data_IF_957659982603
#
_entry.id   IF_957659982603
#
_cell.length_a   1.000
_cell.length_b   1.000
_cell.length_c   1.000
_cell.angle_alpha   90.00
_cell.angle_beta   90.00
_cell.angle_gamma   90.00
#
_symmetry.space_group_name_H-M   'P 1'
#
loop_
_entity.id
_entity.type
_entity.pdbx_description
1 polymer ?
#
# COMPACT_ATOMS: atom_id res chain seq x y z
N UNK A 1 -26.28 -3.63 -2.07
CA UNK A 1 -25.72 -5.17 -1.68
C UNK A 1 -24.82 -5.29 -2.93
N UNK A 2 -25.45 -5.77 -4.45
CA UNK A 2 -24.56 -5.90 -5.80
C UNK A 2 -23.54 -5.18 -5.69
N UNK A 3 -24.13 -3.76 -5.50
CA UNK A 3 -23.45 -2.13 -6.10
C UNK A 3 -22.07 -2.12 -5.03
N UNK A 4 -22.42 -2.10 -3.62
CA UNK A 4 -21.60 -2.20 -2.97
C UNK A 4 -20.34 -3.02 -2.84
N UNK A 5 -20.32 -4.89 -3.10
CA UNK A 5 -19.63 -5.68 -3.57
C UNK A 5 -18.73 -5.56 -4.40
N UNK A 6 -19.56 -4.71 -5.77
CA UNK A 6 -19.02 -4.11 -6.74
C UNK A 6 -17.46 -3.19 -6.22
N UNK A 7 -18.36 -2.20 -5.27
CA UNK A 7 -17.48 -0.98 -5.19
C UNK A 7 -16.11 -1.31 -4.42
N UNK A 8 -16.47 -2.14 -3.74
CA UNK A 8 -15.30 -2.67 -2.55
C UNK A 8 -14.35 -3.34 -3.22
N UNK A 9 -14.85 -4.27 -4.24
CA UNK A 9 -13.56 -5.13 -5.34
C UNK A 9 -12.94 -4.58 -6.07
N UNK A 10 -13.61 -2.91 -7.05
CA UNK A 10 -12.93 -2.21 -7.54
C UNK A 10 -11.68 -1.49 -7.08
N UNK A 11 -12.40 -0.59 -5.73
CA UNK A 11 -11.41 -0.09 -5.12
C UNK A 11 -10.30 -1.04 -4.62
N UNK A 12 -10.71 -2.15 -4.08
CA UNK A 12 -9.27 -3.50 -3.20
C UNK A 12 -8.83 -3.58 -4.85
N UNK A 13 -9.19 -4.15 -5.94
CA UNK A 13 -8.07 -3.46 -7.49
C UNK A 13 -7.41 -2.40 -7.58
N UNK A 14 -7.92 -1.36 -7.27
CA UNK A 14 -6.95 -0.18 -7.84
C UNK A 14 -6.11 -0.18 -6.33
N UNK A 15 -6.16 -0.45 -5.46
CA UNK A 15 -5.44 0.07 -4.43
C UNK A 15 -4.10 -1.60 -4.72
N UNK A 16 -4.37 -2.90 -5.18
CA UNK A 16 -3.41 -3.72 -5.33
C UNK A 16 -2.51 -3.22 -6.33
N UNK A 17 -3.46 -1.92 -7.57
CA UNK A 17 -2.29 -1.86 -8.65
C UNK A 17 -1.37 -0.77 -8.26
N UNK A 18 -2.40 0.02 -7.27
CA UNK A 18 -1.32 1.52 -6.67
C UNK A 18 -0.11 1.00 -6.01
N UNK A 19 -0.15 0.04 -5.22
CA UNK A 19 0.42 -1.52 -4.63
C UNK A 19 2.12 -1.47 -5.34
N UNK A 20 1.40 -2.68 -6.60
CA UNK A 20 2.38 -3.10 -7.44
C UNK A 20 3.12 -1.69 -8.27
N UNK A 21 2.68 -0.21 -8.69
CA UNK A 21 3.02 0.59 -9.33
C UNK A 21 4.26 1.49 -8.69
N UNK A 22 3.44 1.36 -7.18
CA UNK A 22 4.77 1.98 -6.39
C UNK A 22 5.79 1.21 -6.04
N UNK A 23 5.63 0.17 -5.74
CA UNK A 23 7.11 -1.01 -5.59
C UNK A 23 7.58 -1.19 -6.75
N UNK A 24 7.56 -1.15 -8.29
CA UNK A 24 8.01 -1.14 -9.73
C UNK A 24 9.10 0.21 -9.70
N UNK A 25 8.01 1.26 -9.20
CA UNK A 25 8.99 3.05 -9.32
C UNK A 25 10.07 2.39 -8.34
N UNK A 26 10.14 1.86 -7.10
CA UNK A 26 10.85 2.10 -6.07
C UNK A 26 11.90 1.15 -5.96
N UNK A 27 11.53 0.09 -6.98
CA UNK A 27 12.78 -1.09 -7.58
C UNK A 27 13.14 -0.22 -8.42
N UNK A 28 13.80 0.73 -8.77
CA UNK A 28 14.16 1.36 -9.92
C UNK A 28 15.92 1.53 -9.63
N UNK A 29 16.58 1.10 -10.17
CA UNK A 29 18.28 0.43 -9.70
C UNK A 29 18.69 2.02 -9.06
N UNK A 30 18.45 3.24 -9.55
CA UNK A 30 18.75 4.77 -9.28
C UNK A 30 18.24 4.87 -7.55
N UNK A 31 17.08 4.43 -7.61
CA UNK A 31 16.14 4.41 -6.19
C UNK A 31 17.12 3.27 -4.90
N UNK A 32 17.26 2.84 -5.67
CA UNK A 32 17.87 1.59 -4.52
C UNK A 32 19.12 1.69 -4.31
N UNK A 33 20.27 1.88 -5.44
CA UNK A 33 21.38 2.67 -5.14
C UNK A 33 21.41 3.65 -4.41
N UNK A 34 20.57 4.66 -4.36
CA UNK A 34 20.43 5.81 -2.73
C UNK A 34 19.80 5.31 -1.89
N UNK A 35 18.86 4.14 -1.72
CA UNK A 35 18.90 3.38 -0.52
C UNK A 35 20.01 2.52 0.09
N UNK A 36 20.75 2.39 -0.90
CA UNK A 36 21.93 1.83 -0.09
C UNK A 36 23.61 2.50 0.47
N UNK A 37 23.53 3.94 -0.47
CA UNK A 37 24.56 4.42 0.10
C UNK A 37 24.28 5.42 1.63
N UNK A 38 22.68 5.19 2.00
CA UNK A 38 22.08 6.10 2.86
C UNK A 38 21.97 4.56 3.98
N UNK A 39 21.69 3.57 3.72
CA UNK A 39 21.74 2.27 4.68
C UNK A 39 22.67 1.20 5.18
N UNK A 40 23.02 0.90 3.92
CA UNK A 40 24.08 -0.15 3.72
C UNK A 40 25.43 0.14 4.18
N UNK A 41 26.23 -0.01 5.63
CA UNK A 41 27.67 0.24 5.98
C UNK A 41 28.56 0.08 4.29
N UNK A 42 28.39 -0.84 3.63
CA UNK A 42 29.35 -1.43 2.89
C UNK A 42 29.28 -0.33 1.50
N UNK A 43 28.24 0.40 1.02
CA UNK A 43 27.98 1.92 0.34
C UNK A 43 28.25 3.41 0.76
N UNK A 44 27.68 3.37 2.40
CA UNK A 44 27.66 4.69 2.51
C UNK A 44 28.84 5.32 2.48
N UNK A 45 28.11 6.85 1.81
CA UNK A 45 28.56 8.27 1.35
C UNK A 45 29.18 7.86 -0.08
N UNK A 46 29.02 6.90 -0.44
CA UNK A 46 29.48 6.37 -2.31
C UNK A 46 28.43 7.52 -2.96
N UNK A 47 28.38 7.70 -4.49
CA UNK A 47 27.72 8.32 -5.06
C UNK A 47 26.93 7.15 -5.56
N UNK A 48 25.69 7.35 -5.24
CA UNK A 48 24.35 6.43 -6.10
C UNK A 48 24.56 6.06 -7.46
N UNK A 49 25.16 6.88 -8.15
CA UNK A 49 25.13 6.76 -9.75
C UNK A 49 26.24 5.45 -10.02
N UNK A 50 27.45 5.52 -8.80
CA UNK A 50 28.37 4.50 -9.32
C UNK A 50 28.22 3.73 -8.18
N UNK A 51 26.99 3.38 -7.82
CA UNK A 51 26.31 1.82 -6.86
C UNK A 51 25.50 1.25 -7.61
N UNK A 52 24.73 1.96 -8.70
CA UNK A 52 24.07 0.68 -9.61
C UNK A 52 24.83 -0.20 -10.43
N UNK A 53 25.67 0.25 -11.02
CA UNK A 53 26.61 -1.21 -11.50
C UNK A 53 26.73 -2.41 -10.20
N UNK A 54 26.59 -2.18 -9.22
CA UNK A 54 26.62 -3.15 -8.17
C UNK A 54 25.52 -3.94 -7.80
N UNK A 55 24.20 -3.54 -8.30
CA UNK A 55 23.36 -3.81 -8.11
C UNK A 55 22.72 -4.92 -9.34
N UNK A 56 22.77 -5.76 -9.12
CA UNK A 56 22.82 -7.09 -10.11
C UNK A 56 21.40 -7.92 -10.17
N UNK A 57 21.49 -8.25 -11.83
CA UNK A 57 20.15 -8.59 -12.01
C UNK A 57 18.77 -7.84 -12.25
N UNK A 58 17.88 -7.82 -12.12
CA UNK A 58 17.24 -7.41 -12.19
C UNK A 58 15.78 -7.42 -10.61
N UNK A 59 15.50 -6.45 -10.21
CA UNK A 59 15.05 -6.24 -8.86
C UNK A 59 13.61 -6.88 -8.66
N UNK A 60 14.11 -7.99 -7.65
CA UNK A 60 12.36 -8.98 -7.49
C UNK A 60 11.18 -8.59 -6.79
N UNK A 61 9.69 -8.28 -6.98
CA UNK A 61 9.09 -7.43 -6.78
C UNK A 61 8.02 -8.48 -6.50
N UNK A 62 7.37 -8.03 -5.01
CA UNK A 62 6.48 -8.83 -4.27
C UNK A 62 6.30 -10.24 -4.16
N UNK A 63 7.77 -11.02 -4.08
CA UNK A 63 7.93 -12.33 -4.27
C UNK A 63 8.09 -12.96 -2.86
N UNK A 64 8.28 -14.40 -2.28
CA UNK A 64 8.69 -15.02 -1.56
C UNK A 64 9.71 -15.35 -1.59
N UNK A 65 11.15 -14.97 -1.05
CA UNK A 65 12.26 -15.75 -0.73
C UNK A 65 12.42 -17.45 -0.56
N UNK A 66 12.25 -18.41 -1.90
CA UNK A 66 13.03 -19.43 -1.77
C UNK A 66 14.57 -18.89 -1.49
N UNK A 67 15.19 -19.50 -0.33
CA UNK A 67 16.33 -19.64 0.28
C UNK A 67 17.16 -21.13 -0.36
N UNK A 68 18.33 -20.04 -1.17
CA UNK A 68 19.21 -21.09 -1.48
C UNK A 68 19.78 -22.43 -0.78
N UNK A 69 19.58 -22.41 0.42
CA UNK A 69 19.88 -23.10 1.47
C UNK A 69 18.80 -23.64 2.52
N UNK A 70 17.03 -23.37 2.00
CA UNK A 70 16.23 -24.02 2.31
C UNK A 70 15.76 -24.32 1.15
N UNK A 71 16.64 -24.86 -0.28
CA UNK A 71 16.01 -25.24 -1.41
C UNK A 71 15.11 -26.88 -0.80
N UNK A 72 14.26 -27.46 -1.97
CA UNK A 72 13.91 -28.88 -1.97
C UNK A 72 14.98 -29.32 -1.87
N UNK A 73 16.08 -29.45 -0.74
CA UNK A 73 16.65 -30.75 -1.07
C UNK A 73 16.12 -31.72 -0.25
N UNK A 74 16.06 -32.83 -1.12
CA UNK A 74 14.64 -33.90 -0.98
C UNK A 74 15.34 -34.75 0.03
N UNK A 75 14.60 -34.45 1.81
CA UNK A 75 14.70 -35.10 2.69
C UNK A 75 14.23 -36.30 2.52
N UNK A 76 14.63 -37.60 1.79
CA UNK A 76 14.17 -38.75 2.00
C UNK A 76 14.22 -39.57 2.89
N UNK A 77 13.01 -39.08 3.96
CA UNK A 77 13.03 -39.92 5.52
C UNK A 77 11.68 -41.04 5.33
N UNK A 78 11.92 -42.20 5.38
CA UNK A 78 10.95 -43.06 4.95
C UNK A 78 10.53 -43.50 4.16
N UNK A 79 10.83 -43.40 3.00
CA UNK A 79 11.34 -43.54 1.29
C UNK A 79 9.44 -43.32 1.31
N UNK A 80 9.14 -41.84 1.40
CA UNK A 80 7.51 -41.28 0.99
C UNK A 80 8.38 -40.36 0.03
N UNK A 81 8.09 -40.12 -1.16
CA UNK A 81 8.35 -38.95 -2.43
C UNK A 81 7.72 -38.28 -1.67
N UNK A 82 7.83 -37.02 -1.46
CA UNK A 82 6.74 -35.30 -1.32
C UNK A 82 7.40 -35.11 -2.58
N UNK A 83 6.51 -34.99 -3.54
CA UNK A 83 6.05 -34.13 -4.74
C UNK A 83 6.46 -32.81 -4.67
N UNK A 84 6.93 -31.96 -5.17
CA UNK A 84 6.87 -30.61 -5.18
C UNK A 84 5.46 -30.28 -6.36
N UNK A 85 4.42 -29.76 -5.66
CA UNK A 85 3.10 -29.20 -6.32
C UNK A 85 3.40 -27.73 -7.19
N UNK A 86 4.06 -27.65 -8.23
CA UNK A 86 3.23 -26.77 -9.37
C UNK A 86 2.27 -26.78 -10.64
N UNK A 87 1.33 -26.52 -9.96
CA UNK A 87 0.16 -25.90 -11.00
C UNK A 87 -1.26 -25.66 -10.27
N UNK A 88 -1.29 -24.53 -10.74
CA UNK A 88 -2.76 -23.98 -9.69
C UNK A 88 -3.06 -23.50 -8.56
N UNK A 89 -2.52 -22.83 -7.61
CA UNK A 89 -3.51 -22.37 -6.73
C UNK A 89 -2.79 -20.74 -5.86
N UNK A 90 -3.45 -19.77 -6.40
CA UNK A 90 -2.91 -18.28 -5.58
C UNK A 90 -2.94 -18.46 -4.36
N UNK A 91 -3.61 -19.32 -3.84
CA UNK A 91 -4.25 -19.46 -1.97
C UNK A 91 -3.65 -20.00 -1.04
N UNK A 92 -2.66 -20.58 -2.04
CA UNK A 92 -1.66 -22.10 -0.94
C UNK A 92 -0.16 -21.46 -0.27
N UNK A 93 -0.43 -20.05 0.00
CA UNK A 93 0.82 -19.18 0.15
C UNK A 93 0.44 -18.62 1.81
N UNK A 94 -0.63 -19.30 2.43
CA UNK A 94 -0.87 -18.86 3.95
C UNK A 94 -0.03 -19.45 4.64
N UNK A 95 0.93 -18.39 5.07
CA UNK A 95 2.39 -18.52 5.77
C UNK A 95 3.81 -18.45 5.35
N UNK A 96 3.92 -18.17 4.32
CA UNK A 96 5.28 -17.04 3.69
C UNK A 96 5.07 -15.80 3.96
N UNK A 97 6.28 -15.67 4.40
CA UNK A 97 6.82 -13.87 4.29
C UNK A 97 6.87 -13.53 2.67
N UNK A 98 5.91 -12.69 2.07
CA UNK A 98 6.44 -12.04 1.14
C UNK A 98 6.94 -10.83 1.60
N UNK A 99 8.20 -10.32 0.84
CA UNK A 99 8.63 -9.29 0.83
C UNK A 99 8.61 -7.92 -0.70
N UNK A 100 8.32 -6.76 -0.10
CA UNK A 100 7.84 -5.89 -1.16
C UNK A 100 9.05 -5.87 -2.82
N UNK A 101 10.51 -5.96 -1.98
CA UNK A 101 11.53 -5.62 -3.20
C UNK A 101 12.73 -6.41 -2.45
N UNK A 102 13.22 -7.50 -3.40
CA UNK A 102 13.97 -8.29 -3.00
C UNK A 102 15.06 -7.91 -4.36
N UNK A 103 16.30 -7.43 -4.13
CA UNK A 103 17.63 -7.52 -4.92
C UNK A 103 19.03 -7.73 -4.51
N UNK A 104 20.01 -8.13 -5.39
CA UNK A 104 21.56 -8.68 -5.45
C UNK A 104 22.47 -7.68 -5.36
N UNK A 105 23.27 -7.42 -4.91
CA UNK A 105 24.44 -6.21 -4.55
C UNK A 105 25.69 -7.10 -4.62
N UNK A 106 26.67 -6.59 -5.49
CA UNK A 106 28.13 -7.11 -5.44
C UNK A 106 28.38 -6.54 -4.39
N UNK A 107 29.28 -7.18 -3.19
CA UNK A 107 29.93 -6.23 -2.01
C UNK A 107 31.93 -7.16 -2.60
N UNK A 108 32.31 -6.61 -1.32
CA UNK A 108 34.00 -6.96 -1.71
C UNK A 108 34.26 -8.80 -1.54
N UNK A 109 33.20 -9.06 -0.75
CA UNK A 109 33.24 -10.58 -0.51
C UNK A 109 32.37 -11.37 -0.94
N UNK A 110 31.19 -11.01 -1.87
CA UNK A 110 30.95 -11.75 -3.00
C UNK A 110 29.23 -11.33 -3.47
N UNK A 111 28.44 -11.86 -3.90
CA UNK A 111 26.87 -11.72 -3.75
C UNK A 111 26.06 -11.53 -2.60
N UNK A 112 25.45 -10.44 -2.37
CA UNK A 112 24.72 -10.48 -1.19
C UNK A 112 22.92 -9.95 -1.71
N UNK A 113 22.36 -10.44 -0.79
CA UNK A 113 21.05 -10.48 -0.82
C UNK A 113 20.60 -9.00 -0.23
N UNK A 114 19.41 -8.32 -0.92
CA UNK A 114 19.19 -7.25 -0.15
C UNK A 114 17.44 -7.13 -0.22
N UNK A 115 17.13 -7.03 0.88
CA UNK A 115 15.53 -7.23 1.02
C UNK A 115 14.98 -5.46 1.71
N UNK A 116 13.50 -5.06 0.69
CA UNK A 116 13.36 -3.99 0.88
C UNK A 116 12.22 -3.88 1.47
N UNK A 117 11.25 -3.76 2.62
CA UNK A 117 10.87 -3.79 3.01
C UNK A 117 9.82 -2.58 3.56
N UNK A 118 8.73 -2.01 2.74
CA UNK A 118 8.15 -0.41 2.65
C UNK A 118 6.58 -1.04 3.56
N UNK A 119 6.93 -0.23 4.70
CA UNK A 119 5.66 -0.24 5.95
C UNK A 119 4.78 1.18 6.11
N UNK A 120 3.79 1.56 5.69
CA UNK A 120 3.10 2.17 6.24
C UNK A 120 3.35 2.91 7.57
N UNK A 121 4.14 3.97 8.74
CA UNK A 121 3.93 4.19 10.08
C UNK A 121 3.27 5.39 10.05
N UNK A 122 2.88 5.10 11.37
CA UNK A 122 1.35 5.75 11.85
C UNK A 122 2.05 7.38 13.06
N UNK A 123 3.87 7.10 13.11
CA UNK A 123 4.18 7.85 14.29
C UNK A 123 5.51 8.39 13.16
N UNK A 124 6.30 9.22 13.38
CA UNK A 124 7.72 9.92 13.57
C UNK A 124 8.16 8.49 12.93
N UNK A 125 9.23 8.69 11.62
CA UNK A 125 10.32 7.54 11.78
C UNK A 125 11.56 7.55 12.73
N UNK A 126 11.90 6.15 13.48
CA UNK A 126 12.69 6.47 14.38
C UNK A 126 13.99 5.65 14.09
N UNK A 127 14.02 5.46 12.47
CA UNK A 127 15.14 5.12 11.54
C UNK A 127 14.70 4.03 10.93
N UNK A 128 16.14 3.25 10.83
CA UNK A 128 16.44 2.16 10.02
C UNK A 128 16.44 0.73 11.10
N UNK A 129 16.28 -0.48 10.77
CA UNK A 129 16.62 -1.79 11.80
C UNK A 129 16.93 -2.59 10.43
N UNK A 130 18.48 -2.72 10.84
CA UNK A 130 19.07 -3.76 9.82
C UNK A 130 19.42 -4.84 10.56
N UNK A 131 18.05 -6.25 10.10
CA UNK A 131 18.55 -7.49 10.67
C UNK A 131 18.58 -8.20 9.15
N UNK A 132 20.10 -8.66 9.71
CA UNK A 132 20.26 -10.36 8.24
C UNK A 132 19.76 -9.67 7.25
N UNK A 133 20.46 -8.38 6.71
CA UNK A 133 20.21 -7.96 5.25
C UNK A 133 18.52 -7.07 4.99
N UNK A 134 17.84 -6.83 6.20
CA UNK A 134 16.77 -7.15 5.68
C UNK A 134 16.93 -5.43 5.82
N UNK A 135 16.06 -4.72 4.95
CA UNK A 135 15.99 -2.77 5.28
C UNK A 135 14.41 -2.59 5.60
N UNK A 136 13.90 -2.16 6.62
CA UNK A 136 13.15 -2.04 7.01
C UNK A 136 12.88 -0.39 6.59
N UNK A 137 11.70 0.16 5.73
CA UNK A 137 11.51 1.53 6.11
C UNK A 137 10.24 1.84 6.20
N UNK A 138 10.14 2.57 7.35
CA UNK A 138 8.72 3.17 7.67
C UNK A 138 8.52 4.49 7.17
N UNK A 139 7.16 4.96 6.31
CA UNK A 139 7.00 5.80 5.73
C UNK A 139 6.14 6.83 6.88
N UNK A 140 5.90 8.01 6.61
CA UNK A 140 5.61 9.21 7.37
C UNK A 140 4.14 9.78 6.63
N UNK A 141 3.08 9.84 7.27
CA UNK A 141 1.97 10.61 6.39
C UNK A 141 2.14 12.12 6.00
N UNK A 142 3.75 12.85 6.43
CA UNK A 142 3.69 13.76 6.56
C UNK A 142 5.07 13.99 5.82
N UNK A 143 5.75 14.76 4.61
CA UNK A 143 6.83 15.26 4.38
C UNK A 143 7.59 15.52 5.60
N UNK A 144 8.61 14.98 5.82
CA UNK A 144 9.94 15.54 6.44
C UNK A 144 10.45 16.64 5.98
N UNK A 145 11.35 17.39 6.51
CA UNK A 145 11.82 18.68 6.14
C UNK A 145 13.32 18.27 5.33
N UNK A 146 14.34 18.71 4.68
CA UNK A 146 15.09 18.09 3.81
C UNK A 146 16.51 18.35 4.91
N UNK A 147 15.99 17.10 5.84
CA UNK A 147 17.62 17.14 6.85
C UNK A 147 18.33 15.72 6.67
N UNK A 148 19.91 16.03 6.48
CA UNK A 148 20.91 14.88 6.47
C UNK A 148 20.49 13.18 7.09
N UNK A 149 19.49 13.51 8.46
CA UNK A 149 19.12 12.45 9.17
C UNK A 149 17.86 11.63 8.63
N UNK A 150 17.47 11.98 7.68
CA UNK A 150 15.95 10.79 7.25
C UNK A 150 15.84 11.49 5.20
N UNK A 151 17.48 11.36 4.66
CA UNK A 151 17.01 11.48 3.60
C UNK A 151 16.31 10.18 2.33
N UNK A 152 16.56 9.25 2.88
CA UNK A 152 15.24 8.27 2.20
C UNK A 152 14.05 8.21 2.49
N UNK A 153 14.22 8.60 4.01
CA UNK A 153 12.67 8.52 4.63
C UNK A 153 11.49 9.43 3.44
N UNK A 154 12.77 11.28 3.49
CA UNK A 154 11.82 11.95 2.45
C UNK A 154 11.70 11.48 1.08
N UNK A 155 13.11 11.11 0.64
CA UNK A 155 12.74 10.64 -1.08
C UNK A 155 11.65 9.73 -0.85
N UNK A 156 11.30 9.13 -0.05
CA UNK A 156 10.13 7.48 -0.15
C UNK A 156 8.98 8.53 -0.07
N UNK A 157 9.05 9.26 1.22
CA UNK A 157 7.78 10.13 1.47
C UNK A 157 7.32 11.11 0.01
N UNK A 158 8.16 11.66 -0.31
CA UNK A 158 8.02 12.16 -1.56
C UNK A 158 7.28 11.74 -2.83
N UNK A 159 7.94 10.33 -3.09
CA UNK A 159 7.15 9.69 -3.89
C UNK A 159 6.35 9.13 -3.76
N UNK A 160 5.72 8.55 -2.98
CA UNK A 160 4.67 7.91 -2.31
C UNK A 160 3.53 9.11 -1.96
N UNK A 161 3.51 10.36 -1.69
CA UNK A 161 2.70 11.55 -1.55
C UNK A 161 1.87 11.52 -2.45
N UNK A 162 0.51 11.37 -1.97
CA UNK A 162 -0.83 12.07 -2.63
C UNK A 162 -0.80 13.50 -2.90
N UNK A 163 -0.27 14.62 -2.09
CA UNK A 163 -0.25 15.71 -1.64
C UNK A 163 0.59 16.33 -2.70
N UNK A 164 1.85 15.41 -3.34
CA UNK A 164 2.42 16.21 -4.56
C UNK A 164 2.63 15.78 -5.98
N UNK A 165 2.12 16.45 -6.70
CA UNK A 165 2.04 16.14 -8.28
C UNK A 165 3.01 15.23 -8.85
N UNK A 166 2.79 14.54 -10.16
CA UNK A 166 3.68 13.86 -10.36
C UNK A 166 4.85 14.57 -11.31
N UNK A 167 4.90 15.97 -11.44
CA UNK A 167 5.90 16.81 -12.36
C UNK A 167 6.85 17.23 -11.08
N UNK A 168 6.15 17.51 -9.39
CA UNK A 168 7.06 17.67 -8.33
C UNK A 168 7.61 16.58 -8.05
N UNK A 169 7.43 15.54 -8.25
CA UNK A 169 7.51 14.12 -7.62
C UNK A 169 9.10 14.07 -8.32
N UNK A 170 8.85 14.00 -9.86
CA UNK A 170 10.07 14.13 -11.12
C UNK A 170 11.00 15.32 -10.44
N UNK A 171 10.56 16.18 -10.46
CA UNK A 171 12.07 16.90 -10.26
C UNK A 171 12.10 17.12 -8.63
N UNK A 172 11.89 16.81 -7.54
CA UNK A 172 12.49 16.13 -6.89
C UNK A 172 13.29 15.28 -6.94
N UNK A 173 13.48 14.02 -7.28
CA UNK A 173 14.08 13.18 -7.63
C UNK A 173 14.95 13.76 -8.52
N UNK A 174 15.14 14.34 -9.63
CA UNK A 174 16.00 14.93 -10.30
C UNK A 174 16.89 15.95 -9.50
N UNK A 175 16.35 16.82 -8.53
CA UNK A 175 17.04 18.56 -8.38
C UNK A 175 17.54 18.23 -6.88
N UNK A 176 16.92 17.30 -6.14
CA UNK A 176 17.35 17.50 -4.11
C UNK A 176 17.92 15.81 -4.10
N UNK A 177 17.89 14.94 -5.53
CA UNK A 177 18.60 13.58 -5.45
C UNK A 177 19.49 13.23 -6.39
N UNK A 178 19.54 13.95 -6.96
CA UNK A 178 20.43 13.77 -8.24
C UNK A 178 20.12 12.21 -8.90
N UNK A 179 18.87 11.90 -9.39
CA UNK A 179 18.89 10.56 -9.02
C UNK A 179 17.97 10.67 -10.66
N UNK A 180 18.84 10.03 -11.56
CA UNK A 180 18.20 10.14 -13.00
C UNK A 180 17.42 9.51 -13.70
N UNK A 181 16.66 10.40 -14.92
CA UNK A 181 14.78 9.78 -14.62
C UNK A 181 15.20 9.50 -15.97
N UNK A 182 14.61 8.29 -16.41
CA UNK A 182 14.63 7.38 -17.53
C UNK A 182 12.85 6.84 -17.86
N UNK A 183 12.78 6.85 -19.25
CA UNK A 183 10.95 6.90 -19.70
C UNK A 183 10.12 5.69 -18.95
N UNK A 184 10.52 4.73 -18.55
CA UNK A 184 10.04 3.91 -17.18
C UNK A 184 9.67 4.77 -16.09
N UNK A 185 10.77 5.48 -15.30
CA UNK A 185 10.54 6.02 -14.07
C UNK A 185 8.98 7.28 -14.42
N UNK A 186 9.17 7.86 -15.60
CA UNK A 186 8.11 8.88 -15.81
C UNK A 186 6.82 8.35 -15.60
N UNK A 187 6.78 6.82 -16.73
CA UNK A 187 5.44 6.34 -16.96
C UNK A 187 5.31 5.88 -15.35
N UNK A 188 6.04 5.64 -14.66
CA UNK A 188 5.52 4.75 -13.22
C UNK A 188 4.93 5.79 -12.63
N UNK A 189 5.58 6.79 -12.49
CA UNK A 189 5.25 8.14 -11.48
C UNK A 189 4.26 8.59 -12.16
N UNK A 190 3.54 8.60 -13.00
CA UNK A 190 2.36 8.90 -13.93
C UNK A 190 1.15 8.02 -13.49
N UNK A 191 1.76 6.62 -14.01
CA UNK A 191 0.21 5.78 -13.54
C UNK A 191 0.18 6.10 -12.50
N UNK A 192 1.23 5.81 -11.23
CA UNK A 192 0.83 5.75 -9.69
C UNK A 192 -0.30 7.10 -9.33
N UNK A 193 0.48 8.03 -10.12
CA UNK A 193 -0.75 9.57 -9.61
C UNK A 193 -1.75 9.27 -10.01
N UNK A 194 -2.10 9.53 -11.20
CA UNK A 194 -3.57 9.15 -11.59
C UNK A 194 -4.25 8.21 -11.00
N UNK A 195 -3.15 7.13 -10.56
CA UNK A 195 -4.51 5.75 -9.93
C UNK A 195 -4.64 6.26 -8.63
N UNK A 196 -3.86 7.52 -7.75
CA UNK A 196 -3.63 7.99 -6.24
C UNK A 196 -5.26 8.62 -6.72
N UNK A 197 -4.80 9.70 -7.64
CA UNK A 197 -6.14 10.61 -7.99
C UNK A 197 -7.26 9.76 -7.97
N UNK A 198 -7.55 8.90 -8.86
CA UNK A 198 -8.78 8.19 -9.18
C UNK A 198 -9.30 7.80 -7.74
N UNK A 199 -8.22 7.27 -6.97
CA UNK A 199 -8.90 6.39 -6.16
C UNK A 199 -9.29 7.43 -4.89
N UNK A 200 -8.78 8.79 -4.63
CA UNK A 200 -9.24 9.55 -4.04
C UNK A 200 -10.58 10.17 -4.19
N UNK A 201 -10.89 10.61 -5.40
CA UNK A 201 -11.84 11.05 -6.12
C UNK A 201 -13.09 9.88 -5.94
N UNK A 202 -13.01 9.10 -6.24
CA UNK A 202 -13.78 8.17 -5.95
C UNK A 202 -14.22 7.97 -4.56
N UNK A 203 -13.37 7.84 -3.39
CA UNK A 203 -13.57 8.03 -2.54
C UNK A 203 -14.11 8.65 -1.40
N UNK A 204 -13.82 9.84 -2.15
CA UNK A 204 -14.72 11.26 -1.72
C UNK A 204 -16.10 11.15 -2.23
N UNK A 205 -16.50 11.17 -3.70
CA UNK A 205 -17.49 10.47 -3.68
C UNK A 205 -18.87 9.69 -3.48
N UNK A 206 -17.82 8.76 -3.11
CA UNK A 206 -18.29 7.48 -2.12
C UNK A 206 -19.04 7.62 -0.38
N UNK A 207 -17.73 8.77 -0.13
CA UNK A 207 -17.56 9.37 1.24
C UNK A 207 -19.20 9.93 1.66
N UNK A 208 -19.20 11.03 0.42
CA UNK A 208 -19.91 11.88 0.50
C UNK A 208 -21.63 10.93 0.42
N UNK A 209 -21.77 10.18 -0.78
CA UNK A 209 -23.15 9.88 -1.05
C UNK A 209 -23.52 8.95 0.26
N UNK A 210 -22.53 8.16 0.94
CA UNK A 210 -22.56 7.42 2.16
C UNK A 210 -23.02 8.60 3.45
N UNK A 211 -22.65 9.84 3.71
CA UNK A 211 -22.55 10.89 4.16
C UNK A 211 -23.88 11.15 4.43
N UNK A 212 -24.70 11.47 3.08
CA UNK A 212 -25.79 11.95 2.95
C UNK A 212 -27.39 10.81 2.99
N UNK A 213 -26.65 9.65 2.77
CA UNK A 213 -27.76 8.52 2.95
C UNK A 213 -28.04 8.35 4.35
N UNK A 214 -26.83 8.21 4.97
CA UNK A 214 -26.40 8.21 6.58
C UNK A 214 -27.55 9.51 7.57
N UNK A 215 -27.18 10.99 6.89
CA UNK A 215 -27.74 12.18 7.47
C UNK A 215 -29.72 12.22 7.21
N UNK A 216 -30.00 11.55 5.92
CA UNK A 216 -31.09 11.42 5.03
C UNK A 216 -32.01 10.13 6.67
N UNK A 217 -31.43 9.07 6.68
CA UNK A 217 -31.85 7.96 7.27
C UNK A 217 -31.90 7.92 8.91
N UNK A 218 -31.24 9.11 9.53
CA UNK A 218 -31.14 9.50 10.62
C UNK A 218 -31.65 10.70 10.84
N UNK A 219 -32.06 11.77 10.22
CA UNK A 219 -33.51 12.70 10.03
C UNK A 219 -34.64 11.98 10.42
N UNK A 220 -34.67 11.17 9.16
CA UNK A 220 -36.47 10.54 9.22
C UNK A 220 -36.32 9.25 10.35
N UNK A 221 -35.72 8.61 10.95
CA UNK A 221 -35.32 8.15 12.22
C UNK A 221 -35.95 8.53 13.78
N UNK A 222 -35.10 9.82 13.77
CA UNK A 222 -35.54 11.00 14.59
C UNK A 222 -37.28 11.56 14.05
N UNK A 223 -37.21 11.89 13.05
CA UNK A 223 -38.85 12.65 13.19
C UNK A 223 -39.55 11.04 13.33
N UNK A 224 -39.48 9.69 13.17
CA UNK A 224 -40.24 8.70 12.93
C UNK A 224 -40.34 8.64 14.40
N UNK A 225 -39.17 8.99 15.48
CA UNK A 225 -38.89 8.74 17.37
C UNK A 225 -39.97 9.84 17.82
N UNK A 226 -40.09 11.03 17.38
CA UNK A 226 -40.43 12.53 17.57
C UNK A 226 -42.10 11.95 17.58
N UNK A 227 -42.37 11.76 16.59
CA UNK A 227 -44.09 11.23 16.30
C UNK A 227 -44.32 10.37 17.14
N UNK A 228 -43.75 9.22 17.25
CA UNK A 228 -44.38 7.86 18.42
C UNK A 228 -44.06 8.63 19.66
N UNK A 229 -43.11 9.58 20.20
CA UNK A 229 -43.58 10.21 21.13
C UNK A 229 -44.28 10.98 22.04
N UNK A 230 -44.86 11.50 20.67
CA UNK A 230 -45.59 12.08 20.46
C UNK A 230 -47.19 11.88 21.03
N UNK A 231 -47.29 10.26 20.58
CA UNK A 231 -48.62 9.74 20.83
C UNK A 231 -48.69 8.98 19.57
N UNK A 232 -48.60 9.30 18.28
CA UNK A 232 -48.94 8.72 17.41
C UNK A 232 -49.44 7.13 16.96
N UNK A 233 -49.76 6.87 16.53
CA UNK A 233 -49.70 5.14 16.17
C UNK A 233 -48.99 4.97 14.96
N UNK A 234 -48.34 3.65 15.34
CA UNK A 234 -47.38 2.99 14.13
C UNK A 234 -48.38 2.98 12.69
N UNK A 235 -49.74 2.82 12.57
CA UNK A 235 -50.40 3.21 11.40
C UNK A 235 -50.45 4.87 10.94
N UNK A 236 -50.73 5.66 11.93
CA UNK A 236 -50.52 6.91 10.85
C UNK A 236 -49.28 7.33 10.61
N UNK A 237 -47.86 7.27 11.70
CA UNK A 237 -46.86 7.36 11.33
C UNK A 237 -46.48 6.46 9.99
N UNK A 238 -46.44 5.54 9.57
CA UNK A 238 -46.58 4.68 8.40
C UNK A 238 -47.19 5.63 7.10
N UNK A 239 -48.69 6.15 7.43
CA UNK A 239 -49.18 6.36 6.69
C UNK A 239 -48.41 8.04 6.25
N UNK A 240 -48.04 9.08 7.35
CA UNK A 240 -47.55 10.02 6.93
C UNK A 240 -46.03 10.49 6.32
N UNK A 241 -45.07 8.71 6.45
CA UNK A 241 -44.48 8.62 5.94
C UNK A 241 -43.78 8.06 4.57
N UNK A 242 -45.41 7.25 4.68
CA UNK A 242 -45.25 6.31 3.06
C UNK A 242 -44.66 5.10 3.36
N UNK A 243 -44.67 4.50 4.53
CA UNK A 243 -43.90 3.37 4.92
C UNK A 243 -44.53 2.08 5.54
N UNK A 244 -44.16 1.05 5.12
CA UNK A 244 -44.60 -0.23 6.19
C UNK A 244 -44.97 -0.06 7.18
N UNK A 245 -45.89 -0.52 8.29
CA UNK A 245 -46.03 -0.33 9.82
C UNK A 245 -44.71 -1.66 9.90
N UNK A 246 -44.23 -2.58 9.47
CA UNK A 246 -42.99 -2.83 9.54
C UNK A 246 -41.53 -2.35 9.66
N UNK A 247 -41.45 -1.63 8.64
CA UNK A 247 -40.63 -0.76 8.68
C UNK A 247 -39.89 0.22 9.57
N UNK A 248 -41.53 1.19 9.89
CA UNK A 248 -41.73 1.84 10.72
C UNK A 248 -40.94 1.22 12.36
N UNK A 249 -41.64 0.16 12.70
CA UNK A 249 -41.02 -0.81 13.80
C UNK A 249 -40.03 -1.10 13.99
N UNK A 250 -39.12 -1.56 12.34
CA UNK A 250 -37.83 -1.86 12.76
C UNK A 250 -36.63 -0.63 12.82
N UNK A 251 -37.34 0.42 12.49
CA UNK A 251 -36.38 2.12 12.92
C UNK A 251 -36.69 2.35 14.27
N UNK A 252 -38.09 2.24 14.60
CA UNK A 252 -38.13 2.42 16.27
C UNK A 252 -37.22 1.35 17.18
N UNK A 253 -37.37 0.21 17.17
CA UNK A 253 -36.34 -0.35 17.24
C UNK A 253 -34.96 0.04 17.74
N UNK A 254 -34.39 0.58 16.31
CA UNK A 254 -33.02 0.97 16.28
C UNK A 254 -32.28 1.84 16.93
N UNK A 255 -33.57 2.64 17.36
CA UNK A 255 -33.46 4.32 17.44
C UNK A 255 -33.93 4.37 19.21
N UNK A 256 -34.45 3.49 19.72
CA UNK A 256 -34.43 3.17 21.50
C UNK A 256 -33.64 2.20 21.89
#
# INVERSE_FOLDING_TARGET
>A
MDTDMKNAANAAKELAQYDEKAKRLLSNKSILAYILVNVVDGFMGMNPEEVVPYIEGEPYISEVPVDLGLTNAMLEKDGERIVGLNTENSEINEGLIRFDIIFYVRMKDGLSQIIVNIEAQKDEPTGYSILMNIVLIGIANKLPEHEDKYEVHRLLSALLSTDISAAEKLEIIETEYNIPIDDRMREEVSIMCNLSQGILERGEARGEARGEARGEAKAEAKFIKSMYTSGYSLEQIAEVIEKSIEEVRGILQKAL
#
